data_IF_531529969999
#
_entry.id   IF_531529969999
#
_cell.length_a   1.000
_cell.length_b   1.000
_cell.length_c   1.000
_cell.angle_alpha   90.00
_cell.angle_beta   90.00
_cell.angle_gamma   90.00
#
_symmetry.space_group_name_H-M   'P 1'
#
loop_
_entity.id
_entity.type
_entity.pdbx_description
1 polymer ?
#
# COMPACT_ATOMS: atom_id res chain seq x y z
N UNK A 1 4.37 -10.86 57.16
CA UNK A 1 3.52 -11.99 57.84
C UNK A 1 2.55 -11.20 58.12
N UNK A 2 1.31 -11.69 57.47
CA UNK A 2 -0.19 -11.09 57.75
C UNK A 2 -0.89 -12.09 58.50
N UNK A 3 -1.40 -11.58 59.95
CA UNK A 3 -2.31 -12.48 60.87
C UNK A 3 -3.99 -11.99 60.28
N UNK A 4 -4.39 -12.78 59.73
CA UNK A 4 -5.71 -12.20 60.14
C UNK A 4 -6.70 -13.07 61.41
N UNK A 5 -6.87 -12.29 62.02
CA UNK A 5 -7.83 -12.59 63.18
C UNK A 5 -9.43 -12.27 63.04
N UNK A 6 -10.05 -13.59 62.76
CA UNK A 6 -11.55 -13.41 62.78
C UNK A 6 -12.23 -13.18 63.99
N UNK A 7 -12.73 -12.24 64.52
CA UNK A 7 -13.17 -12.11 65.71
C UNK A 7 -14.91 -11.96 65.57
N UNK A 8 -15.67 -12.98 66.38
CA UNK A 8 -16.91 -13.01 66.06
C UNK A 8 -17.65 -12.32 67.27
N UNK A 9 -18.04 -11.59 67.12
CA UNK A 9 -18.73 -10.88 68.51
C UNK A 9 -20.35 -11.28 68.77
N UNK A 10 -21.08 -11.59 69.51
CA UNK A 10 -22.30 -11.82 69.67
C UNK A 10 -22.85 -13.02 70.70
N UNK A 11 -24.00 -13.39 71.30
CA UNK A 11 -23.87 -13.98 72.30
C UNK A 11 -25.37 -15.25 71.84
N UNK A 12 -25.50 -15.15 70.53
CA UNK A 12 -26.17 -15.90 70.33
C UNK A 12 -25.59 -17.19 69.88
N UNK A 13 -26.80 -18.23 69.93
CA UNK A 13 -26.59 -19.66 69.30
C UNK A 13 -25.97 -19.94 68.57
N UNK A 14 -25.95 -19.53 67.45
CA UNK A 14 -25.17 -19.19 65.80
C UNK A 14 -23.86 -19.01 66.23
N UNK A 15 -23.61 -17.71 66.86
CA UNK A 15 -22.16 -17.09 67.16
C UNK A 15 -21.53 -18.32 68.16
N UNK A 16 -21.90 -18.61 68.86
CA UNK A 16 -21.59 -19.93 69.85
C UNK A 16 -21.35 -21.12 69.32
N UNK A 17 -21.88 -21.92 67.96
CA UNK A 17 -21.36 -22.54 67.09
C UNK A 17 -20.30 -21.81 65.74
N UNK A 18 -20.60 -21.04 65.54
CA UNK A 18 -19.53 -20.41 64.79
C UNK A 18 -18.12 -20.62 65.23
N UNK A 19 -17.80 -19.68 66.73
CA UNK A 19 -16.76 -19.88 67.53
C UNK A 19 -16.28 -21.47 67.70
N UNK A 20 -17.30 -22.26 68.00
CA UNK A 20 -17.00 -23.63 67.99
C UNK A 20 -16.10 -24.38 66.94
N UNK A 21 -17.01 -23.63 65.66
CA UNK A 21 -15.80 -24.46 64.33
C UNK A 21 -14.68 -23.81 64.24
N UNK A 22 -14.41 -22.45 64.36
CA UNK A 22 -12.99 -21.82 64.39
C UNK A 22 -12.31 -22.06 65.24
N UNK A 23 -12.57 -22.33 66.50
CA UNK A 23 -11.15 -23.22 67.72
C UNK A 23 -11.24 -24.61 66.79
N UNK A 24 -11.94 -24.95 66.37
CA UNK A 24 -11.16 -26.59 65.78
C UNK A 24 -10.56 -26.70 64.12
N UNK A 25 -11.20 -25.37 63.35
CA UNK A 25 -10.22 -24.91 62.41
C UNK A 25 -8.76 -23.95 62.73
N UNK A 26 -8.76 -23.06 64.08
CA UNK A 26 -7.60 -22.99 64.11
C UNK A 26 -6.18 -23.80 64.34
N UNK A 27 -6.29 -24.86 64.80
CA UNK A 27 -5.21 -25.75 64.54
C UNK A 27 -4.64 -26.27 63.41
N UNK A 28 -5.49 -25.95 62.06
CA UNK A 28 -5.46 -26.40 60.55
C UNK A 28 -5.07 -25.08 59.67
N UNK A 29 -5.01 -23.27 59.99
CA UNK A 29 -4.52 -22.67 59.22
C UNK A 29 -3.02 -22.30 59.52
N UNK A 30 -2.14 -22.91 59.91
CA UNK A 30 -0.86 -22.93 59.18
C UNK A 30 -0.60 -23.18 58.01
N UNK A 31 -1.39 -22.70 57.34
CA UNK A 31 -1.79 -23.07 55.43
C UNK A 31 -0.47 -21.87 55.38
N UNK A 32 0.82 -21.83 54.83
CA UNK A 32 1.69 -21.59 54.18
C UNK A 32 0.65 -20.90 52.99
N UNK A 33 0.07 -20.24 52.60
CA UNK A 33 -0.35 -19.48 51.36
C UNK A 33 0.55 -19.26 50.74
N UNK A 34 1.60 -19.95 49.96
CA UNK A 34 2.47 -19.69 48.90
C UNK A 34 1.32 -19.06 47.89
N UNK A 35 0.68 -17.81 47.62
CA UNK A 35 0.05 -17.80 46.51
C UNK A 35 1.13 -17.94 45.30
N UNK A 36 1.09 -18.79 44.22
CA UNK A 36 2.50 -18.99 43.35
C UNK A 36 1.20 -19.66 42.58
N UNK A 37 1.25 -17.88 41.28
CA UNK A 37 0.72 -18.15 40.21
C UNK A 37 1.17 -19.11 38.92
N UNK A 38 2.19 -19.94 39.55
CA UNK A 38 2.70 -21.55 38.57
C UNK A 38 1.67 -22.13 38.22
N UNK A 39 0.41 -22.39 39.25
CA UNK A 39 -0.53 -23.18 38.86
C UNK A 39 -1.66 -22.63 37.20
N UNK A 40 -1.40 -21.59 37.42
CA UNK A 40 -2.13 -20.47 36.42
C UNK A 40 -1.26 -20.31 35.00
N UNK A 41 0.32 -20.71 34.94
CA UNK A 41 0.98 -20.84 34.12
C UNK A 41 0.57 -21.60 33.01
N UNK A 42 0.09 -21.50 31.56
CA UNK A 42 0.37 -22.13 30.33
C UNK A 42 1.44 -22.82 29.85
N UNK A 43 1.84 -24.19 30.33
CA UNK A 43 2.90 -24.69 30.13
C UNK A 43 3.26 -25.07 28.88
N UNK A 44 4.47 -23.95 28.00
CA UNK A 44 4.34 -24.16 26.65
C UNK A 44 4.75 -25.32 26.09
N UNK A 45 3.98 -26.37 25.84
CA UNK A 45 4.28 -27.54 24.76
C UNK A 45 4.98 -26.78 23.46
N UNK A 46 5.75 -27.36 22.62
CA UNK A 46 6.83 -27.62 21.32
C UNK A 46 5.64 -28.05 20.66
N UNK A 47 5.25 -27.52 19.34
CA UNK A 47 4.33 -28.16 18.43
C UNK A 47 5.35 -28.97 17.76
N UNK A 48 4.87 -30.57 17.57
CA UNK A 48 5.12 -31.68 17.02
C UNK A 48 5.29 -31.02 15.08
N UNK A 49 6.37 -30.91 14.89
CA UNK A 49 6.37 -30.86 13.37
C UNK A 49 5.02 -31.17 12.34
N UNK A 50 4.05 -32.44 13.01
CA UNK A 50 3.15 -32.64 12.00
C UNK A 50 1.96 -31.62 12.43
N UNK A 51 2.06 -31.11 13.87
CA UNK A 51 1.45 -30.03 14.40
C UNK A 51 1.15 -28.48 12.80
N UNK A 52 2.50 -28.46 13.13
CA UNK A 52 3.04 -27.13 12.02
C UNK A 52 2.61 -27.95 10.63
N UNK A 53 3.25 -28.79 9.94
CA UNK A 53 2.80 -29.41 9.07
C UNK A 53 0.91 -29.07 8.92
N UNK A 54 0.11 -29.63 9.93
CA UNK A 54 -1.03 -29.61 9.43
C UNK A 54 -1.69 -28.01 9.29
N UNK A 55 -1.19 -27.65 10.34
CA UNK A 55 -1.57 -25.79 10.30
C UNK A 55 -1.00 -24.76 8.90
N UNK A 56 0.03 -25.06 8.21
CA UNK A 56 0.61 -24.60 7.44
C UNK A 56 0.40 -25.03 5.87
N UNK A 57 -0.11 -26.16 5.83
CA UNK A 57 -0.28 -26.79 4.47
C UNK A 57 -2.05 -26.29 3.68
N UNK A 58 -3.10 -25.97 4.50
CA UNK A 58 -4.14 -25.57 4.09
C UNK A 58 -3.96 -24.41 3.90
N UNK A 59 -3.21 -23.61 4.63
CA UNK A 59 -2.13 -22.19 4.23
C UNK A 59 -1.80 -21.89 2.91
N UNK A 60 -1.39 -22.79 2.67
CA UNK A 60 -0.28 -23.08 1.66
C UNK A 60 -1.18 -23.39 0.06
N UNK A 61 -2.22 -24.45 0.40
CA UNK A 61 -2.79 -24.88 -0.69
C UNK A 61 -3.99 -23.63 -0.61
N UNK A 62 -3.94 -23.04 -0.12
CA UNK A 62 -5.63 -21.78 -0.18
C UNK A 62 -4.23 -20.77 -1.58
N UNK A 63 -3.07 -20.37 -0.88
CA UNK A 63 -2.32 -19.48 -1.85
C UNK A 63 -1.91 -19.95 -3.19
N UNK A 64 -1.76 -21.47 -3.30
CA UNK A 64 -1.79 -21.99 -4.49
C UNK A 64 -3.09 -21.71 -5.40
N UNK A 65 -3.91 -22.58 -5.07
CA UNK A 65 -5.68 -22.12 -5.72
C UNK A 65 -5.57 -20.57 -5.70
N UNK A 66 -5.40 -19.67 -4.70
CA UNK A 66 -5.81 -17.88 -5.28
C UNK A 66 -4.28 -17.83 -6.53
N UNK A 67 -3.61 -18.03 -6.61
CA UNK A 67 -2.56 -17.92 -8.06
C UNK A 67 -3.08 -18.59 -8.78
N UNK A 68 -3.41 -20.42 -8.54
CA UNK A 68 -4.16 -20.83 -10.12
C UNK A 68 -5.24 -20.12 -10.50
N UNK A 69 -6.28 -19.35 -9.78
CA UNK A 69 -7.36 -18.95 -9.97
C UNK A 69 -7.18 -17.73 -11.11
N UNK A 70 -5.88 -17.24 -10.99
CA UNK A 70 -5.40 -15.92 -11.82
C UNK A 70 -5.14 -16.58 -13.32
N UNK A 71 -4.49 -17.68 -12.95
CA UNK A 71 -4.49 -18.31 -14.43
C UNK A 71 -5.38 -19.32 -15.27
N UNK A 72 -6.39 -19.76 -14.45
CA UNK A 72 -7.17 -20.36 -14.90
C UNK A 72 -8.39 -19.20 -15.56
N UNK A 73 -8.25 -17.69 -15.03
CA UNK A 73 -8.91 -17.05 -15.86
C UNK A 73 -8.40 -16.16 -16.95
N UNK A 74 -7.25 -16.10 -17.06
CA UNK A 74 -5.75 -16.03 -18.44
C UNK A 74 -6.48 -17.17 -19.48
N UNK A 75 -6.51 -18.04 -18.88
CA UNK A 75 -6.86 -19.56 -20.01
C UNK A 75 -8.28 -19.51 -20.42
N UNK A 76 -8.90 -18.86 -19.81
CA UNK A 76 -10.41 -19.66 -19.82
C UNK A 76 -10.67 -18.11 -21.49
N UNK A 77 -9.92 -17.16 -20.96
CA UNK A 77 -10.33 -15.86 -22.04
C UNK A 77 -9.33 -16.38 -22.96
N UNK A 78 -8.25 -17.07 -23.09
CA UNK A 78 -7.69 -17.88 -24.13
C UNK A 78 -8.03 -18.68 -24.89
N UNK A 79 -9.01 -19.35 -24.29
CA UNK A 79 -9.93 -20.52 -24.68
C UNK A 79 -11.19 -20.17 -25.78
N UNK A 80 -11.45 -18.95 -24.76
CA UNK A 80 -12.87 -18.21 -25.48
C UNK A 80 -12.29 -17.61 -26.95
N UNK A 81 -11.19 -16.99 -26.82
CA UNK A 81 -10.61 -16.56 -28.01
C UNK A 81 -10.13 -17.32 -28.97
N UNK A 82 -9.89 -18.90 -29.15
CA UNK A 82 -9.96 -19.90 -29.96
C UNK A 82 -10.70 -20.21 -30.01
N UNK A 83 -12.25 -20.45 -29.36
CA UNK A 83 -13.24 -21.33 -29.89
C UNK A 83 -14.36 -19.60 -30.94
N UNK A 84 -13.84 -18.33 -30.45
CA UNK A 84 -14.70 -17.31 -30.72
C UNK A 84 -13.74 -16.24 -31.85
N UNK A 85 -13.26 -16.58 -32.63
CA UNK A 85 -11.53 -16.05 -32.92
C UNK A 85 -13.08 -14.60 -33.74
N UNK A 86 -13.84 -14.68 -34.43
CA UNK A 86 -14.71 -13.38 -35.16
C UNK A 86 -15.06 -12.52 -33.94
N UNK A 87 -15.37 -12.62 -33.21
CA UNK A 87 -16.06 -11.82 -31.96
C UNK A 87 -14.84 -10.88 -31.52
N UNK A 88 -13.45 -11.66 -31.03
CA UNK A 88 -12.50 -11.64 -30.55
C UNK A 88 -11.30 -10.69 -31.39
N UNK A 89 -11.57 -10.82 -32.64
CA UNK A 89 -10.95 -9.70 -33.21
C UNK A 89 -11.75 -8.68 -33.64
N UNK A 90 -13.21 -8.13 -33.26
CA UNK A 90 -13.42 -7.04 -33.73
C UNK A 90 -13.46 -6.39 -32.50
N UNK A 91 -13.22 -6.91 -31.26
CA UNK A 91 -12.83 -6.59 -30.08
C UNK A 91 -11.02 -5.85 -30.01
N UNK A 92 -10.34 -6.46 -30.52
CA UNK A 92 -9.81 -6.03 -30.73
C UNK A 92 -8.96 -4.88 -31.79
N UNK A 93 -9.77 -4.98 -32.82
CA UNK A 93 -10.02 -4.02 -33.72
C UNK A 93 -10.31 -2.53 -32.92
N UNK A 94 -11.56 -2.87 -32.37
CA UNK A 94 -12.21 -1.87 -31.38
C UNK A 94 -11.47 -0.92 -30.73
N UNK A 95 -10.40 -1.93 -29.73
CA UNK A 95 -9.40 -1.25 -28.79
C UNK A 95 -8.26 -0.41 -29.79
N UNK A 96 -7.99 -1.50 -30.60
CA UNK A 96 -6.61 -0.62 -31.54
C UNK A 96 -7.40 0.56 -32.20
N UNK A 97 -8.31 0.98 -32.29
CA UNK A 97 -8.95 1.95 -32.93
C UNK A 97 -9.65 2.66 -32.12
N UNK A 98 -9.57 2.55 -30.46
CA UNK A 98 -10.19 3.44 -29.64
C UNK A 98 -8.70 4.08 -29.41
N UNK A 99 -7.26 3.30 -28.97
CA UNK A 99 -6.26 3.56 -28.69
C UNK A 99 -5.27 4.36 -29.46
N UNK A 100 -5.91 4.23 -30.99
CA UNK A 100 -5.25 4.92 -32.23
C UNK A 100 -5.96 6.35 -32.22
N UNK A 101 -7.30 6.47 -32.06
CA UNK A 101 -7.98 7.89 -31.54
C UNK A 101 -7.51 8.69 -30.48
N UNK A 102 -7.55 7.90 -29.39
CA UNK A 102 -6.35 8.56 -28.18
C UNK A 102 -5.46 9.06 -28.43
N UNK A 103 -4.74 8.27 -28.90
CA UNK A 103 -3.27 9.06 -29.41
C UNK A 103 -3.25 9.94 -30.39
N UNK A 104 -4.35 10.21 -31.27
CA UNK A 104 -4.43 11.53 -32.72
C UNK A 104 -5.14 12.29 -31.77
N UNK A 105 -6.00 12.31 -30.74
CA UNK A 105 -6.84 13.27 -30.42
C UNK A 105 -5.93 14.01 -28.94
N UNK A 106 -4.88 13.15 -28.18
CA UNK A 106 -3.73 13.88 -27.52
C UNK A 106 -3.04 14.80 -28.16
N UNK A 107 -2.41 13.98 -29.63
CA UNK A 107 -1.60 14.81 -30.18
C UNK A 107 -1.72 16.31 -31.03
N UNK A 108 -3.30 16.05 -31.87
CA UNK A 108 -3.80 17.12 -31.63
C UNK A 108 -4.33 18.39 -30.62
N UNK A 109 -4.68 17.75 -29.67
CA UNK A 109 -4.72 18.69 -28.40
C UNK A 109 -3.51 19.61 -27.85
N UNK A 110 -2.72 18.62 -27.94
CA UNK A 110 -1.12 19.15 -27.53
C UNK A 110 -0.78 20.14 -28.84
N UNK A 111 -0.85 19.68 -30.20
CA UNK A 111 -0.46 20.94 -31.21
C UNK A 111 -1.38 22.38 -31.80
N UNK A 112 -3.01 21.92 -30.53
CA UNK A 112 -3.71 22.99 -30.76
C UNK A 112 -3.11 24.21 -29.26
N UNK A 113 -2.54 23.43 -28.43
CA UNK A 113 -1.95 23.99 -27.07
C UNK A 113 -0.70 24.72 -27.77
N UNK A 114 -0.10 24.52 -28.38
CA UNK A 114 1.23 24.94 -28.72
C UNK A 114 1.20 26.16 -30.31
N UNK A 115 0.13 25.90 -31.07
CA UNK A 115 -0.25 26.65 -31.51
C UNK A 115 -0.90 28.22 -30.93
N UNK A 116 -1.96 27.94 -29.92
CA UNK A 116 -2.08 28.60 -29.01
C UNK A 116 -0.80 29.56 -28.22
N UNK A 117 -0.85 28.95 -27.85
CA UNK A 117 0.73 29.44 -26.59
C UNK A 117 1.88 30.13 -27.71
N UNK A 118 1.74 30.10 -29.06
CA UNK A 118 2.70 30.86 -29.99
C UNK A 118 1.70 31.62 -30.83
N UNK A 119 0.27 31.59 -30.56
CA UNK A 119 -0.10 32.78 -31.13
C UNK A 119 -0.61 33.80 -30.45
N UNK A 120 -0.45 33.26 -29.18
CA UNK A 120 -0.27 34.60 -27.53
C UNK A 120 1.03 34.84 -27.44
N UNK A 121 1.31 36.10 -28.32
CA UNK A 121 2.86 37.05 -28.50
C UNK A 121 2.93 37.43 -26.50
N UNK A 122 3.82 37.22 -26.59
CA UNK A 122 4.72 36.66 -25.25
C UNK A 122 3.82 37.99 -24.60
N UNK A 123 3.03 38.14 -23.44
CA UNK A 123 2.21 39.15 -23.21
C UNK A 123 2.90 40.02 -22.68
N UNK A 124 3.35 41.63 -22.61
CA UNK A 124 4.36 42.42 -22.30
C UNK A 124 5.16 41.78 -21.44
N UNK A 125 6.36 41.35 -21.51
CA UNK A 125 7.56 41.57 -21.14
C UNK A 125 7.71 39.81 -21.47
N UNK A 126 8.58 39.48 -21.72
CA UNK A 126 9.21 38.17 -20.74
C UNK A 126 9.53 38.42 -19.78
N UNK A 127 9.60 37.76 -18.44
CA UNK A 127 9.74 38.22 -17.09
C UNK A 127 11.35 38.36 -16.94
N UNK A 128 11.53 39.49 -16.36
CA UNK A 128 13.05 40.17 -16.47
C UNK A 128 13.66 38.86 -16.27
N UNK A 129 13.44 38.38 -15.39
CA UNK A 129 14.41 36.98 -15.42
C UNK A 129 14.42 36.15 -16.80
N UNK A 130 13.81 35.89 -17.04
CA UNK A 130 14.01 35.39 -18.89
C UNK A 130 14.89 36.12 -19.99
N UNK A 131 14.87 37.60 -19.80
CA UNK A 131 15.83 38.71 -20.54
C UNK A 131 17.32 37.95 -19.74
N UNK A 132 17.17 38.47 -18.52
CA UNK A 132 18.23 38.30 -17.54
C UNK A 132 19.61 36.90 -17.80
N UNK A 133 18.44 35.78 -18.18
CA UNK A 133 19.14 34.33 -17.91
C UNK A 133 19.00 34.39 -19.70
N UNK A 134 18.63 34.86 -20.44
CA UNK A 134 19.12 34.96 -21.83
C UNK A 134 20.73 35.79 -21.96
N UNK A 135 21.03 36.43 -21.63
CA UNK A 135 22.36 37.83 -20.98
C UNK A 135 23.42 36.85 -20.34
N UNK A 136 22.74 36.36 -19.09
CA UNK A 136 23.92 35.18 -18.44
C UNK A 136 23.49 33.76 -18.75
N UNK A 137 24.26 33.09 -19.36
CA UNK A 137 25.11 31.93 -19.67
C UNK A 137 24.63 30.78 -18.21
N UNK A 138 25.77 31.35 -16.93
CA UNK A 138 25.76 31.09 -15.93
C UNK A 138 23.92 30.58 -15.08
N UNK A 139 23.60 31.92 -15.02
CA UNK A 139 22.15 31.13 -14.90
C UNK A 139 20.88 30.57 -15.40
N UNK A 140 21.43 30.26 -17.06
CA UNK A 140 21.09 28.97 -17.67
C UNK A 140 20.21 27.84 -16.85
N UNK A 141 21.71 27.82 -16.05
CA UNK A 141 21.83 26.33 -15.01
C UNK A 141 20.40 26.31 -13.94
N UNK A 142 20.14 27.43 -13.49
CA UNK A 142 19.36 27.44 -12.41
C UNK A 142 17.57 27.41 -13.36
N UNK A 143 17.77 27.59 -14.19
CA UNK A 143 16.30 27.78 -14.99
C UNK A 143 16.28 26.23 -15.44
N UNK A 144 14.79 25.52 -14.83
CA UNK A 144 14.00 24.18 -14.77
C UNK A 144 14.15 24.69 -16.33
N UNK A 145 14.61 23.71 -17.41
CA UNK A 145 13.93 23.28 -18.86
C UNK A 145 13.18 22.67 -18.44
N UNK A 146 11.82 22.72 -19.18
CA UNK A 146 10.62 22.13 -19.27
C UNK A 146 10.72 22.00 -20.73
N UNK A 147 9.24 20.81 -21.02
CA UNK A 147 8.98 20.44 -22.44
C UNK A 147 8.34 21.82 -22.95
N UNK A 148 8.86 22.39 -24.24
CA UNK A 148 7.88 23.15 -25.26
C UNK A 148 6.36 22.50 -25.29
N UNK A 149 6.31 21.51 -24.97
CA UNK A 149 4.65 20.43 -25.21
C UNK A 149 3.54 20.88 -24.60
N UNK A 150 4.34 19.58 -23.40
CA UNK A 150 3.45 19.74 -21.99
C UNK A 150 3.71 20.47 -21.34
N UNK A 151 4.66 20.95 -20.93
CA UNK A 151 5.51 21.85 -19.62
C UNK A 151 6.04 21.34 -18.67
N UNK A 152 6.09 19.92 -18.57
CA UNK A 152 6.88 19.10 -17.70
C UNK A 152 8.21 19.47 -17.56
N UNK A 153 8.72 19.39 -16.56
CA UNK A 153 10.17 19.17 -16.30
C UNK A 153 11.15 17.85 -16.88
N UNK A 154 11.77 18.99 -17.89
CA UNK A 154 12.99 17.72 -18.86
C UNK A 154 14.31 17.35 -17.62
N UNK A 155 14.59 16.25 -17.99
CA UNK A 155 15.56 15.55 -17.30
C UNK A 155 16.66 15.72 -18.20
N UNK A 156 18.21 15.38 -17.87
CA UNK A 156 19.02 15.48 -18.44
C UNK A 156 18.96 14.20 -19.40
N UNK A 157 18.01 13.60 -19.37
CA UNK A 157 18.07 12.37 -20.53
C UNK A 157 17.15 12.39 -21.60
N UNK A 158 17.08 13.75 -21.74
CA UNK A 158 15.60 13.92 -22.64
C UNK A 158 16.65 14.93 -23.61
N UNK A 159 15.50 13.96 -25.30
CA UNK A 159 16.13 14.86 -26.17
C UNK A 159 15.99 15.81 -26.34
N UNK A 160 16.81 16.77 -27.11
CA UNK A 160 16.66 18.49 -28.06
C UNK A 160 16.37 18.10 -29.12
N UNK A 161 16.13 18.77 -30.13
CA UNK A 161 15.73 19.18 -31.26
C UNK A 161 16.99 19.09 -32.03
N UNK A 162 17.45 18.11 -32.83
CA UNK A 162 18.80 18.26 -33.76
C UNK A 162 18.91 19.48 -34.99
N UNK A 163 17.86 20.38 -35.17
CA UNK A 163 17.79 21.40 -36.10
C UNK A 163 18.88 22.85 -34.82
N UNK A 164 20.07 22.92 -35.97
CA UNK A 164 20.84 24.19 -35.15
C UNK A 164 20.43 25.11 -34.67
N UNK A 165 19.07 25.22 -35.08
CA UNK A 165 18.33 26.87 -35.09
C UNK A 165 17.55 26.54 -34.01
N UNK A 166 17.30 24.92 -33.75
CA UNK A 166 15.65 25.30 -32.87
C UNK A 166 16.23 24.60 -31.44
N UNK A 167 17.09 23.83 -31.34
CA UNK A 167 17.78 23.17 -30.03
C UNK A 167 16.54 23.15 -28.70
N UNK A 168 15.32 22.70 -28.97
CA UNK A 168 13.62 22.94 -27.96
C UNK A 168 14.14 21.44 -27.26
N UNK A 169 13.78 21.55 -25.51
CA UNK A 169 14.39 20.46 -25.39
C UNK A 169 12.24 19.90 -25.21
N UNK A 170 12.12 18.31 -25.18
CA UNK A 170 11.12 17.65 -25.29
C UNK A 170 11.25 16.90 -24.62
N UNK A 171 10.10 16.29 -23.81
CA UNK A 171 9.85 15.05 -22.87
C UNK A 171 9.71 13.76 -24.03
N UNK A 172 10.32 12.41 -23.46
CA UNK A 172 10.11 11.35 -24.19
C UNK A 172 8.57 10.72 -24.88
N UNK A 173 8.03 11.25 -24.21
CA UNK A 173 6.51 11.00 -24.89
C UNK A 173 5.92 11.98 -25.46
N UNK A 174 6.76 13.13 -25.78
CA UNK A 174 6.35 14.25 -26.21
C UNK A 174 7.23 14.34 -27.93
N UNK A 175 8.40 13.35 -27.91
CA UNK A 175 9.58 13.86 -29.09
C UNK A 175 8.70 12.73 -29.95
#
# INVERSE_FOLDING_TARGET
SHHLAVQVTGTSLMARLMRSSVGVLNTSSDTQLEMSNLACLPQPRGMTHWQYAGSGLPLAALVLLCLAQVYTYRLRHAIAAFYFPKREKSRVLYFYNKLLQQRQSFVHRQRKLVTRRARQHPGLGPSLLEWCCRRWPRLRRWMRQSCRVCGTPVTPRDRSCPAPACGAPYCRPCW
#
